data_IF_303665171554
#
_entry.id   IF_303665171554
#
_cell.length_a   1.000
_cell.length_b   1.000
_cell.length_c   1.000
_cell.angle_alpha   90.00
_cell.angle_beta   90.00
_cell.angle_gamma   90.00
#
_symmetry.space_group_name_H-M   'P 1'
#
loop_
_entity.id
_entity.type
_entity.pdbx_description
1 polymer ?
#
# COMPACT_ATOMS: atom_id res chain seq x y z
N UNK A 1 15.59 4.23 11.18
CA UNK A 1 14.47 5.08 10.66
C UNK A 1 13.37 5.55 12.03
N UNK A 2 12.82 6.58 11.54
CA UNK A 2 11.39 6.79 12.75
C UNK A 2 10.22 5.96 11.96
N UNK A 3 9.68 5.00 12.61
CA UNK A 3 8.53 4.40 12.44
C UNK A 3 6.94 5.38 11.62
N UNK A 4 6.98 6.94 12.46
CA UNK A 4 6.42 7.95 11.42
C UNK A 4 6.58 8.15 10.32
N UNK A 5 8.33 8.21 10.33
CA UNK A 5 8.83 8.60 8.72
C UNK A 5 8.21 7.18 7.89
N UNK A 6 8.46 6.43 8.15
CA UNK A 6 8.06 4.61 7.43
C UNK A 6 6.93 5.76 6.83
N UNK A 7 5.31 4.98 8.07
CA UNK A 7 4.42 5.81 7.85
C UNK A 7 3.82 6.81 6.79
N UNK A 8 4.49 7.85 6.93
CA UNK A 8 4.47 8.95 5.90
C UNK A 8 4.94 8.88 4.43
N UNK A 9 6.04 7.93 4.64
CA UNK A 9 6.44 7.63 2.87
C UNK A 9 5.28 6.58 2.36
N UNK A 10 5.14 5.34 3.15
CA UNK A 10 3.77 4.58 2.65
C UNK A 10 2.73 5.18 2.20
N UNK A 11 2.27 6.26 3.07
CA UNK A 11 1.07 7.13 3.00
C UNK A 11 1.33 8.00 1.35
N UNK A 12 2.11 8.93 0.98
CA UNK A 12 2.22 9.28 -0.03
C UNK A 12 2.59 8.33 -1.11
N UNK A 13 3.25 6.93 -0.94
CA UNK A 13 3.29 5.86 -1.97
C UNK A 13 1.97 5.20 -2.53
N UNK A 14 1.39 5.27 -1.56
CA UNK A 14 -0.08 4.26 -1.80
C UNK A 14 -0.56 5.42 -2.39
N UNK A 15 -0.90 6.97 -1.66
CA UNK A 15 -1.77 8.07 -3.01
C UNK A 15 -1.40 7.88 -4.18
N UNK A 16 0.00 7.87 -4.35
CA UNK A 16 0.68 7.98 -5.63
C UNK A 16 0.05 6.71 -6.65
N UNK A 17 -0.10 5.45 -5.85
CA UNK A 17 -0.46 4.53 -6.51
C UNK A 17 -1.84 4.27 -7.03
N UNK A 18 -2.97 4.76 -5.99
CA UNK A 18 -3.99 5.11 -6.22
C UNK A 18 -4.64 6.06 -7.11
N UNK A 19 -3.34 6.85 -7.32
CA UNK A 19 -4.18 8.35 -8.47
C UNK A 19 -3.65 7.49 -9.66
N UNK A 20 -2.26 6.29 -9.72
CA UNK A 20 -1.88 5.89 -11.36
C UNK A 20 -2.48 4.76 -11.73
N UNK A 21 -3.35 4.12 -10.57
CA UNK A 21 -4.44 3.39 -10.88
C UNK A 21 -5.33 3.72 -11.16
N UNK A 22 -6.22 4.42 -10.55
CA UNK A 22 -7.42 5.45 -10.82
C UNK A 22 -7.16 5.89 -12.23
N UNK A 23 -6.21 6.46 -13.16
CA UNK A 23 -6.14 6.94 -14.01
C UNK A 23 -5.67 5.63 -15.25
N UNK A 24 -5.00 4.37 -14.63
CA UNK A 24 -5.60 3.30 -15.95
C UNK A 24 -6.92 2.63 -15.86
N UNK A 25 -7.11 2.57 -14.73
CA UNK A 25 -9.02 1.98 -14.62
C UNK A 25 -9.91 2.58 -15.05
N UNK A 26 -9.64 3.93 -14.80
CA UNK A 26 -10.73 4.96 -15.61
C UNK A 26 -10.80 4.49 -17.13
N UNK A 27 -9.66 4.13 -18.13
CA UNK A 27 -9.43 3.87 -19.12
C UNK A 27 -9.96 2.20 -19.53
N UNK A 28 -10.10 1.41 -18.44
CA UNK A 28 -9.91 0.11 -18.23
C UNK A 28 -11.78 -0.74 -17.96
N UNK A 29 -12.82 -0.85 -17.96
CA UNK A 29 -13.89 -1.06 -17.02
C UNK A 29 -13.87 -2.32 -16.54
N UNK A 30 -14.12 -2.80 -15.59
CA UNK A 30 -14.36 -4.39 -15.33
C UNK A 30 -13.99 -4.88 -14.54
N UNK A 31 -13.57 -4.05 -13.29
CA UNK A 31 -13.48 -5.26 -11.85
C UNK A 31 -14.01 -3.71 -10.65
N UNK A 32 -15.58 -4.92 -10.29
CA UNK A 32 -16.48 -4.31 -8.96
C UNK A 32 -15.69 -4.27 -8.19
N UNK A 33 -14.09 -4.13 -7.39
CA UNK A 33 -13.80 -3.16 -6.56
C UNK A 33 -13.22 -2.39 -6.96
N UNK A 34 -13.95 -0.55 -6.20
CA UNK A 34 -13.36 0.16 -6.26
C UNK A 34 -11.64 0.35 -5.77
N UNK A 35 -10.46 0.81 -6.65
CA UNK A 35 -9.23 0.49 -5.98
C UNK A 35 -9.13 1.56 -4.94
N UNK A 36 -9.79 2.85 -4.73
CA UNK A 36 -9.92 3.67 -3.30
C UNK A 36 -9.65 2.73 -2.05
N UNK A 37 -11.12 2.06 -2.38
CA UNK A 37 -11.45 1.46 -0.78
C UNK A 37 -10.09 -0.51 -0.61
N UNK A 38 -9.57 -0.62 -2.02
CA UNK A 38 -8.74 -1.20 -2.03
C UNK A 38 -7.27 -1.07 -1.06
N UNK A 39 -6.75 0.32 -1.57
CA UNK A 39 -5.19 0.89 -1.02
C UNK A 39 -5.51 1.53 0.16
N UNK A 40 -7.07 2.05 0.73
CA UNK A 40 -6.98 2.30 1.72
C UNK A 40 -6.94 1.16 3.07
N UNK A 41 -7.73 -0.20 2.78
CA UNK A 41 -7.32 -1.00 3.81
C UNK A 41 -5.65 -1.38 3.83
N UNK A 42 -5.27 -1.83 2.65
CA UNK A 42 -4.06 -1.53 2.59
C UNK A 42 -3.06 -1.22 2.98
N UNK A 43 -2.94 0.32 2.86
CA UNK A 43 -2.57 1.35 3.73
C UNK A 43 -2.64 1.31 5.05
N UNK A 44 -3.83 0.62 5.72
CA UNK A 44 -4.11 0.86 6.99
C UNK A 44 -3.14 -0.51 7.54
N UNK A 45 -3.31 -1.65 6.66
CA UNK A 45 -2.58 -2.74 7.24
C UNK A 45 -1.22 -2.81 7.65
N UNK A 46 -0.63 -1.67 6.38
CA UNK A 46 0.89 -1.90 6.31
C UNK A 46 1.07 -0.84 7.52
N UNK A 47 0.18 0.01 7.62
CA UNK A 47 0.06 0.73 8.88
C UNK A 47 0.48 0.06 10.18
N UNK A 48 -0.26 -0.75 10.78
CA UNK A 48 -0.42 -1.67 11.60
C UNK A 48 0.54 -2.80 11.55
N UNK A 49 1.16 -3.08 10.69
CA UNK A 49 2.38 -4.03 10.58
C UNK A 49 3.20 -3.13 10.93
N UNK A 50 3.32 -1.99 10.32
CA UNK A 50 4.75 -1.02 10.66
C UNK A 50 4.95 -0.78 12.65
N UNK A 51 3.45 -0.80 13.44
CA UNK A 51 3.61 -0.32 14.56
C UNK A 51 3.79 -1.55 14.94
N UNK A 52 3.68 -2.83 14.79
CA UNK A 52 3.83 -4.25 15.33
C UNK A 52 5.58 -4.45 15.04
N UNK A 53 6.01 -4.03 14.63
CA UNK A 53 7.51 -3.79 14.11
C UNK A 53 7.59 -4.99 12.96
N UNK A 54 6.49 -5.42 12.15
CA UNK A 54 6.71 -6.94 10.96
C UNK A 54 7.63 -5.97 9.65
N UNK A 55 7.32 -4.63 9.58
CA UNK A 55 8.10 -4.31 8.80
C UNK A 55 10.03 -3.46 8.98
N UNK A 56 10.47 -4.15 10.71
CA UNK A 56 11.46 -3.54 11.11
C UNK A 56 12.96 -3.82 10.17
N UNK A 57 12.68 -4.79 9.52
CA UNK A 57 13.63 -5.42 8.75
C UNK A 57 13.66 -4.84 7.31
N UNK A 58 13.05 -3.81 7.25
CA UNK A 58 12.93 -3.18 5.85
C UNK A 58 13.70 -1.93 6.62
N UNK A 59 14.56 -0.94 5.60
CA UNK A 59 15.13 0.00 6.12
C UNK A 59 14.25 1.79 5.10
N UNK A 60 13.27 1.30 4.23
CA UNK A 60 12.67 2.37 3.72
C UNK A 60 10.57 2.08 3.78
N UNK A 61 10.64 2.58 3.55
CA UNK A 61 8.88 3.07 3.29
C UNK A 61 8.37 2.40 2.06
N UNK A 62 9.35 2.93 1.12
CA UNK A 62 9.01 2.84 -0.71
C UNK A 62 9.39 0.84 -0.53
N UNK A 63 10.25 0.38 0.05
CA UNK A 63 10.24 -1.34 0.11
C UNK A 63 9.67 -2.06 0.48
N UNK A 64 8.73 -1.58 1.39
CA UNK A 64 7.37 -2.23 2.19
C UNK A 64 6.68 -1.85 0.94
N UNK A 65 6.13 -1.33 0.72
CA UNK A 65 4.81 -0.63 -0.06
C UNK A 65 5.54 -1.76 -1.62
N UNK A 66 6.71 -1.55 -2.18
CA UNK A 66 6.71 -2.30 -3.46
C UNK A 66 6.53 -4.27 -2.86
N UNK A 67 7.17 -4.34 -1.55
CA UNK A 67 6.87 -5.82 -1.39
C UNK A 67 4.85 -6.28 -1.28
N UNK A 68 4.79 -4.86 -0.53
CA UNK A 68 3.39 -5.15 -0.55
C UNK A 68 2.63 -5.29 -1.69
N UNK A 69 2.33 -4.02 -2.71
CA UNK A 69 2.18 -4.09 -3.91
C UNK A 69 2.48 -4.97 -5.22
N UNK A 70 3.59 -6.00 -4.83
CA UNK A 70 4.35 -7.37 -5.51
C UNK A 70 3.42 -8.32 -4.79
N UNK A 71 3.56 -8.07 -3.61
CA UNK A 71 2.67 -9.68 -2.84
C UNK A 71 1.26 -9.00 -2.88
N UNK A 72 0.82 -8.54 -3.45
CA UNK A 72 -1.08 -8.12 -3.45
C UNK A 72 -1.56 -9.31 -3.53
N UNK A 73 -1.37 -10.20 -4.14
CA UNK A 73 -2.59 -11.24 -3.73
C UNK A 73 -2.61 -11.53 -2.45
N UNK A 74 -0.96 -11.64 -2.21
CA UNK A 74 -1.08 -12.59 -0.33
C UNK A 74 -1.69 -11.71 1.02
N UNK A 75 -1.28 -10.33 0.73
CA UNK A 75 -2.20 -9.68 1.56
C UNK A 75 -3.15 -9.35 1.32
N UNK A 76 -3.81 -9.31 0.05
CA UNK A 76 -5.52 -9.01 0.13
C UNK A 76 -6.55 -10.44 0.20
N UNK A 77 -5.86 -11.19 -0.03
CA UNK A 77 -6.70 -12.44 0.37
C UNK A 77 -6.60 -13.32 1.36
N UNK A 78 -5.59 -12.99 2.41
CA UNK A 78 -5.58 -13.31 3.80
C UNK A 78 -6.80 -13.19 4.54
#
# INVERSE_FOLDING_TARGET
MNREQLIQEVKEQYQLLASMENRDHITRSTTEMHPEAYYEKLLNLVIDEINKGTFDSFSSGKDIVEEVANNKEKYLYM
#
